data_IF_551605905839
#
_entry.id   IF_551605905839
#
_cell.length_a   1.000
_cell.length_b   1.000
_cell.length_c   1.000
_cell.angle_alpha   90.00
_cell.angle_beta   90.00
_cell.angle_gamma   90.00
#
_symmetry.space_group_name_H-M   'P 1'
#
loop_
_entity.id
_entity.type
_entity.pdbx_description
1 polymer ?
#
# COMPACT_ATOMS: atom_id res chain seq x y z
N UNK A 1 8.58 19.41 7.26
CA UNK A 1 10.17 18.59 7.89
C UNK A 1 10.94 19.91 7.94
N UNK A 2 11.43 20.57 7.32
CA UNK A 2 12.67 22.08 7.23
C UNK A 2 12.28 22.58 8.27
N UNK A 3 11.26 23.35 7.97
CA UNK A 3 10.32 24.08 9.22
C UNK A 3 10.64 23.87 10.71
N UNK A 4 10.37 22.74 10.88
CA UNK A 4 10.29 22.24 12.47
C UNK A 4 11.86 21.88 12.61
N UNK A 5 12.48 21.44 11.74
CA UNK A 5 14.15 21.18 11.47
C UNK A 5 15.04 22.59 12.06
N UNK A 6 14.56 24.08 11.63
CA UNK A 6 14.60 25.18 11.94
C UNK A 6 14.15 25.76 13.11
N UNK A 7 13.41 25.60 13.87
CA UNK A 7 12.50 25.59 15.08
C UNK A 7 13.43 25.34 16.29
N UNK A 8 13.57 23.69 15.96
CA UNK A 8 14.47 22.94 16.47
C UNK A 8 16.14 23.30 16.84
N UNK A 9 16.66 24.14 15.72
CA UNK A 9 17.97 24.87 16.01
C UNK A 9 17.83 25.98 16.71
N UNK A 10 17.12 26.74 17.25
CA UNK A 10 16.53 27.79 17.16
C UNK A 10 16.02 28.66 16.99
N UNK A 11 15.96 28.61 15.84
CA UNK A 11 15.87 29.86 14.59
C UNK A 11 14.50 30.36 15.16
N UNK A 12 14.32 31.94 15.22
CA UNK A 12 12.63 32.51 15.13
C UNK A 12 11.78 32.55 13.65
N UNK A 13 10.76 31.99 14.39
CA UNK A 13 9.37 31.91 13.49
C UNK A 13 9.66 32.97 12.53
N UNK A 14 9.90 33.86 12.20
CA UNK A 14 9.88 35.12 11.56
C UNK A 14 10.71 34.87 10.41
N UNK A 15 12.55 34.36 10.98
CA UNK A 15 13.09 34.05 9.68
C UNK A 15 12.63 32.88 9.32
N UNK A 16 11.85 31.67 10.05
CA UNK A 16 11.40 30.80 9.00
C UNK A 16 10.30 30.86 8.26
N UNK A 17 9.79 31.55 8.28
CA UNK A 17 8.20 32.51 7.42
C UNK A 17 9.16 32.74 6.39
N UNK A 18 10.01 33.51 6.42
CA UNK A 18 11.02 34.21 5.53
C UNK A 18 11.48 33.50 4.77
N UNK A 19 12.46 32.48 5.11
CA UNK A 19 13.15 31.66 4.39
C UNK A 19 12.30 30.80 3.76
N UNK A 20 10.95 30.38 3.89
CA UNK A 20 10.04 29.72 3.36
C UNK A 20 8.96 30.34 2.47
N UNK A 21 9.21 31.54 2.57
CA UNK A 21 8.22 32.39 1.95
C UNK A 21 6.21 32.33 2.37
N UNK A 22 6.26 31.64 4.02
CA UNK A 22 4.91 31.41 3.90
C UNK A 22 4.17 32.05 5.19
N UNK A 23 3.26 32.14 5.28
CA UNK A 23 2.51 33.19 6.17
C UNK A 23 2.20 32.47 7.51
N UNK A 24 2.11 32.95 9.13
CA UNK A 24 2.08 32.27 10.51
C UNK A 24 1.34 31.37 10.69
N UNK A 25 -0.21 31.31 9.72
CA UNK A 25 -1.14 29.84 9.90
C UNK A 25 -0.51 29.05 9.23
N UNK A 26 0.02 28.77 7.78
CA UNK A 26 0.90 28.11 7.23
C UNK A 26 2.30 27.55 8.06
N UNK A 27 2.92 28.38 8.81
CA UNK A 27 3.64 27.86 9.49
C UNK A 27 3.66 26.97 10.72
N UNK A 28 2.50 27.41 11.34
CA UNK A 28 1.89 26.69 12.55
C UNK A 28 1.14 25.24 12.41
N UNK A 29 0.41 25.34 10.79
CA UNK A 29 0.07 24.65 10.64
C UNK A 29 0.64 22.89 10.14
N UNK A 30 1.99 23.86 9.56
CA UNK A 30 2.89 22.96 8.91
C UNK A 30 3.90 22.13 10.07
N UNK A 31 4.35 22.77 11.30
CA UNK A 31 4.68 22.51 12.42
C UNK A 31 3.52 21.57 13.29
N UNK A 32 2.50 21.83 13.34
CA UNK A 32 1.74 21.09 14.04
C UNK A 32 1.40 19.37 13.72
N UNK A 33 1.28 19.48 12.18
CA UNK A 33 1.65 18.05 11.54
C UNK A 33 2.69 17.07 12.08
N UNK A 34 4.29 18.03 12.04
CA UNK A 34 5.21 17.30 12.28
C UNK A 34 5.41 17.23 13.42
N UNK A 35 4.68 17.51 14.30
CA UNK A 35 4.91 17.99 16.15
C UNK A 35 4.11 16.28 16.16
N UNK A 36 2.99 16.23 15.53
CA UNK A 36 1.40 15.26 16.08
C UNK A 36 1.87 13.73 15.49
N UNK A 37 3.13 13.61 14.39
CA UNK A 37 3.37 12.18 13.97
C UNK A 37 4.68 11.94 14.36
N UNK A 38 4.86 10.40 14.59
CA UNK A 38 6.62 10.63 14.89
C UNK A 38 7.67 10.42 14.18
N UNK A 39 8.66 10.73 14.49
CA UNK A 39 9.41 11.60 13.06
C UNK A 39 9.89 10.32 12.36
N UNK A 40 9.86 8.93 12.99
CA UNK A 40 10.36 7.68 12.72
C UNK A 40 9.46 7.79 11.21
N UNK A 41 8.24 7.71 11.54
CA UNK A 41 7.51 7.77 10.42
C UNK A 41 7.01 8.86 9.37
N UNK A 42 7.33 9.53 10.14
CA UNK A 42 7.84 10.83 8.72
C UNK A 42 9.01 10.93 7.60
N UNK A 43 10.00 9.97 8.43
CA UNK A 43 11.40 9.90 7.88
C UNK A 43 11.19 8.70 6.71
N UNK A 44 10.67 7.54 7.67
CA UNK A 44 10.22 6.26 6.60
C UNK A 44 9.23 6.53 5.20
N UNK A 45 8.50 7.12 5.37
CA UNK A 45 7.42 7.87 4.58
C UNK A 45 8.09 8.69 2.96
N UNK A 46 8.91 9.60 4.06
CA UNK A 46 9.93 10.98 3.07
C UNK A 46 8.82 11.90 2.58
N UNK A 47 9.52 12.69 1.46
CA UNK A 47 8.89 13.95 1.20
C UNK A 47 7.53 13.19 0.16
N UNK A 48 6.47 13.22 0.38
CA UNK A 48 5.17 12.79 -0.36
C UNK A 48 4.49 13.99 -0.61
N UNK A 49 4.77 14.59 -1.93
CA UNK A 49 4.11 16.03 -2.52
C UNK A 49 2.76 15.88 -2.86
N UNK A 50 2.60 14.29 -3.52
CA UNK A 50 1.37 14.49 -4.36
C UNK A 50 0.10 14.38 -3.56
N UNK A 51 0.53 13.42 -2.21
CA UNK A 51 -0.65 13.73 -1.22
C UNK A 51 -1.07 14.73 -0.96
N UNK A 52 -0.35 16.06 -0.79
CA UNK A 52 -0.82 17.06 -0.22
C UNK A 52 -1.00 17.67 1.01
N UNK A 53 -1.05 19.00 1.51
CA UNK A 53 -0.95 19.20 3.09
C UNK A 53 -2.09 18.60 3.70
N UNK A 54 -3.73 18.51 3.05
CA UNK A 54 -4.85 18.50 4.02
C UNK A 54 -4.72 17.04 4.46
N UNK A 55 -4.08 15.97 3.55
CA UNK A 55 -4.09 14.34 3.90
C UNK A 55 -3.34 14.52 5.29
N UNK A 56 -2.09 14.98 5.14
CA UNK A 56 -0.93 14.76 6.31
C UNK A 56 -1.92 15.52 7.31
N UNK A 57 -2.45 16.49 7.45
CA UNK A 57 -3.18 16.19 8.61
C UNK A 57 -4.20 15.83 9.03
N UNK A 58 -4.65 15.44 7.78
CA UNK A 58 -6.46 13.59 8.21
C UNK A 58 -5.60 12.79 8.89
N UNK A 59 -4.13 12.35 8.20
CA UNK A 59 -3.28 11.43 9.26
C UNK A 59 -2.52 11.78 10.06
N UNK A 60 -2.27 13.23 10.37
CA UNK A 60 -1.63 13.16 12.02
C UNK A 60 -2.89 12.97 13.23
N UNK A 61 -4.35 12.92 12.95
CA UNK A 61 -5.35 13.44 13.85
C UNK A 61 -6.04 11.81 14.12
N UNK A 62 -5.98 11.23 12.93
CA UNK A 62 -6.38 9.70 13.15
C UNK A 62 -5.07 8.73 13.51
N UNK A 63 -4.07 9.14 13.78
CA UNK A 63 -2.54 8.33 14.16
C UNK A 63 -2.81 7.94 15.68
N UNK A 64 -3.20 9.13 16.26
CA UNK A 64 -3.52 8.86 17.97
C UNK A 64 -4.23 7.76 18.27
N UNK A 65 -5.62 7.68 17.52
CA UNK A 65 -6.82 7.52 17.73
C UNK A 65 -6.48 5.87 16.87
N UNK A 66 -5.64 5.34 15.96
CA UNK A 66 -5.49 3.98 15.61
C UNK A 66 -4.82 3.11 16.67
N UNK A 67 -5.60 2.13 16.99
CA UNK A 67 -4.99 0.93 17.77
C UNK A 67 -4.12 0.33 16.87
N UNK A 68 -3.05 0.91 16.10
CA UNK A 68 -1.68 0.35 15.57
C UNK A 68 -0.18 0.16 16.27
N UNK A 69 0.40 -0.61 15.90
CA UNK A 69 1.43 -0.91 16.17
C UNK A 69 2.55 -0.22 15.26
N UNK A 70 2.89 0.77 15.97
CA UNK A 70 3.92 1.97 15.02
C UNK A 70 5.31 0.77 14.00
N UNK A 71 5.56 0.03 14.74
CA UNK A 71 6.87 -0.74 14.51
C UNK A 71 6.07 -1.50 13.33
N UNK A 72 5.10 -2.07 13.44
CA UNK A 72 4.40 -2.77 12.42
C UNK A 72 4.54 -2.04 11.06
N UNK A 73 3.82 -0.83 10.82
CA UNK A 73 3.51 -0.16 10.33
C UNK A 73 4.79 0.33 9.30
N UNK A 74 5.88 0.53 10.26
CA UNK A 74 7.43 1.02 9.89
C UNK A 74 7.37 -0.17 8.71
N UNK A 75 7.96 -0.83 9.18
CA UNK A 75 8.23 -2.72 8.60
C UNK A 75 7.57 -3.19 7.54
N UNK A 76 6.42 -2.29 7.08
CA UNK A 76 5.47 -2.70 5.85
C UNK A 76 5.48 -2.04 4.85
N UNK A 77 6.44 -0.74 4.75
CA UNK A 77 6.76 0.42 3.96
C UNK A 77 8.42 -0.21 3.64
N UNK A 78 8.35 -0.25 2.09
CA UNK A 78 8.91 -0.45 1.34
C UNK A 78 9.82 0.42 0.85
N UNK A 79 11.46 0.81 0.64
CA UNK A 79 11.96 1.69 0.30
C UNK A 79 12.19 1.80 -1.26
N UNK A 80 11.48 0.34 -1.91
CA UNK A 80 11.55 0.40 -3.28
C UNK A 80 9.87 1.57 -3.75
N UNK A 81 9.25 1.52 -2.98
CA UNK A 81 8.29 2.28 -3.13
C UNK A 81 8.22 4.11 -3.25
N UNK A 82 7.72 4.93 -3.75
CA UNK A 82 7.56 5.93 -4.09
C UNK A 82 7.13 6.41 -2.91
N UNK A 83 7.57 8.05 -1.96
CA UNK A 83 6.90 8.53 -0.91
C UNK A 83 5.54 8.37 -1.00
N UNK A 84 4.80 8.96 -1.74
CA UNK A 84 3.43 8.61 -2.27
C UNK A 84 2.82 7.87 -1.77
N UNK A 85 3.29 6.69 -2.33
CA UNK A 85 2.78 5.21 -2.27
C UNK A 85 3.41 4.31 -0.43
N UNK A 86 3.85 5.11 -0.34
CA UNK A 86 4.25 5.08 0.98
C UNK A 86 3.54 5.80 2.11
N UNK A 87 3.38 6.92 1.74
CA UNK A 87 2.38 7.37 2.59
C UNK A 87 0.63 7.13 2.82
N UNK A 88 0.58 6.46 1.15
CA UNK A 88 -1.20 5.71 0.67
C UNK A 88 -1.00 4.55 1.85
N UNK A 89 0.38 3.52 1.58
CA UNK A 89 0.42 2.64 2.46
C UNK A 89 0.48 2.50 3.94
N UNK A 90 1.42 3.35 4.65
CA UNK A 90 0.68 3.82 6.19
C UNK A 90 -0.67 4.51 6.82
N UNK A 91 -1.50 5.49 5.80
CA UNK A 91 -2.74 5.68 5.81
C UNK A 91 -3.28 4.64 5.70
N UNK A 92 -3.47 3.75 5.08
CA UNK A 92 -4.51 2.31 5.01
C UNK A 92 -4.00 1.68 6.09
N UNK A 93 -2.81 1.42 6.58
CA UNK A 93 -2.38 0.91 8.09
C UNK A 93 -3.24 1.23 9.35
N UNK A 94 -3.71 3.03 9.03
CA UNK A 94 -3.89 3.88 10.34
C UNK A 94 -5.80 3.77 9.74
N UNK A 95 -6.40 3.11 9.17
CA UNK A 95 -7.94 2.85 8.69
C UNK A 95 -8.38 1.01 8.75
N UNK A 96 -7.34 0.27 8.95
CA UNK A 96 -6.60 -1.24 9.34
C UNK A 96 -7.44 -1.76 10.62
N UNK A 97 -8.68 -1.36 11.46
CA UNK A 97 -8.84 -2.31 12.33
C UNK A 97 -8.04 -3.83 12.05
N UNK A 98 -7.65 -4.60 13.12
CA UNK A 98 -6.48 -5.23 13.19
C UNK A 98 -7.39 -6.15 12.27
N UNK A 99 -6.53 -6.64 11.28
CA UNK A 99 -6.29 -7.65 10.75
C UNK A 99 -5.03 -8.36 10.61
N UNK A 100 -4.71 -9.18 11.59
CA UNK A 100 -3.88 -10.22 11.63
C UNK A 100 -3.21 -10.24 10.19
N UNK A 101 -2.28 -9.92 10.47
CA UNK A 101 -0.58 -10.63 9.23
C UNK A 101 -1.38 -11.84 8.30
N UNK A 102 -2.24 -10.92 7.08
CA UNK A 102 -2.23 -12.20 6.48
C UNK A 102 -1.48 -12.01 5.47
N UNK A 103 -0.71 -12.90 5.63
CA UNK A 103 0.04 -13.39 4.34
C UNK A 103 -0.40 -12.95 3.06
N UNK A 104 0.59 -12.09 2.33
CA UNK A 104 -0.08 -11.72 0.85
C UNK A 104 -0.30 -12.61 0.11
N UNK A 105 -1.70 -13.55 -0.46
CA UNK A 105 -1.50 -14.58 -1.25
C UNK A 105 -0.90 -14.18 -2.54
N UNK A 106 -0.12 -15.77 -2.87
CA UNK A 106 1.21 -15.40 -3.48
C UNK A 106 0.98 -15.15 -4.97
N UNK A 107 0.53 -13.69 -5.18
CA UNK A 107 -0.14 -13.17 -6.93
C UNK A 107 0.66 -14.09 -8.57
N UNK A 108 0.32 -15.20 -8.41
CA UNK A 108 0.80 -15.46 -9.52
C UNK A 108 0.35 -14.99 -10.91
N UNK A 109 0.85 -14.34 -11.71
CA UNK A 109 0.77 -13.70 -12.78
C UNK A 109 1.15 -14.07 -13.91
N UNK A 110 0.33 -14.12 -14.74
CA UNK A 110 0.40 -15.53 -16.51
C UNK A 110 -0.05 -14.17 -17.34
N UNK A 111 0.48 -13.87 -18.60
CA UNK A 111 0.21 -13.51 -19.86
C UNK A 111 0.24 -13.59 -21.29
N UNK A 112 -1.03 -13.78 -22.13
CA UNK A 112 -0.87 -14.21 -23.16
C UNK A 112 0.04 -13.13 -23.58
N UNK A 113 1.40 -14.29 -25.17
CA UNK A 113 2.47 -13.45 -25.59
C UNK A 113 2.51 -11.82 -26.49
N UNK A 114 0.82 -11.94 -27.10
CA UNK A 114 0.16 -11.04 -27.46
C UNK A 114 -1.01 -9.71 -25.98
N UNK A 115 -0.48 -10.21 -25.09
CA UNK A 115 -1.31 -9.41 -24.44
C UNK A 115 -2.78 -9.15 -24.18
N UNK A 116 -3.02 -10.04 -25.14
CA UNK A 116 -4.87 -10.31 -25.03
C UNK A 116 -5.90 -10.27 -23.72
N UNK A 117 -4.93 -11.03 -23.53
CA UNK A 117 -5.43 -11.46 -21.84
C UNK A 117 -4.47 -11.75 -20.99
N UNK A 118 -4.54 -11.22 -19.40
CA UNK A 118 -3.95 -11.04 -18.12
C UNK A 118 -4.60 -12.00 -16.98
N UNK A 119 -3.94 -12.93 -16.39
CA UNK A 119 -4.42 -13.31 -15.18
C UNK A 119 -3.13 -13.26 -13.95
N UNK A 120 -4.62 -12.99 -13.53
CA UNK A 120 -3.81 -13.12 -11.71
C UNK A 120 -4.76 -13.65 -10.84
N UNK A 121 -3.30 -14.80 -10.18
CA UNK A 121 -4.84 -15.45 -9.38
C UNK A 121 -3.85 -15.45 -8.25
N UNK A 122 -4.75 -15.35 -7.02
CA UNK A 122 -4.83 -15.04 -5.68
C UNK A 122 -5.35 -15.80 -5.15
N UNK A 123 -4.33 -16.74 -4.32
CA UNK A 123 -5.15 -17.80 -3.68
C UNK A 123 -4.38 -18.07 -1.82
N UNK A 124 -5.17 -18.43 -1.49
CA UNK A 124 -5.37 -18.86 -0.08
C UNK A 124 -5.31 -20.38 0.51
N UNK A 125 -5.43 -20.60 1.68
CA UNK A 125 -5.31 -22.18 1.83
C UNK A 125 -6.62 -22.51 1.41
N UNK A 126 -7.88 -22.02 1.61
CA UNK A 126 -9.16 -22.42 1.49
C UNK A 126 -9.85 -21.86 0.29
N UNK A 127 -9.42 -20.94 -0.56
CA UNK A 127 -9.83 -20.25 -1.76
C UNK A 127 -9.07 -19.72 -2.36
N UNK A 128 -8.80 -19.95 -3.44
CA UNK A 128 -8.84 -18.95 -4.76
C UNK A 128 -9.24 -17.75 -5.55
N UNK A 129 -8.80 -16.66 -5.60
CA UNK A 129 -9.47 -15.86 -6.74
C UNK A 129 -8.80 -15.77 -8.09
N UNK A 130 -9.54 -15.87 -9.08
CA UNK A 130 -8.68 -15.66 -10.58
C UNK A 130 -9.14 -14.56 -11.25
N UNK A 131 -8.36 -13.82 -11.20
CA UNK A 131 -8.89 -12.75 -12.25
C UNK A 131 -8.31 -12.73 -13.47
N UNK A 132 -9.26 -12.28 -14.69
CA UNK A 132 -8.96 -11.78 -16.44
C UNK A 132 -9.54 -10.78 -16.56
N UNK A 133 -8.07 -10.58 -17.18
CA UNK A 133 -8.39 -8.66 -17.68
C UNK A 133 -7.78 -8.32 -18.70
N UNK A 134 -7.17 -7.49 -19.38
CA UNK A 134 -6.76 -6.99 -20.88
C UNK A 134 -8.53 -7.37 -21.67
N UNK A 135 -8.36 -6.62 -23.16
CA UNK A 135 -9.44 -7.18 -24.08
C UNK A 135 -10.22 -7.97 -24.43
N UNK A 136 -9.20 -9.31 -24.28
CA UNK A 136 -10.36 -10.42 -24.40
C UNK A 136 -10.44 -11.26 -23.16
N UNK A 137 -9.88 -10.72 -22.09
CA UNK A 137 -9.84 -11.18 -20.46
C UNK A 137 -11.71 -12.02 -19.82
N UNK A 138 -12.22 -11.23 -20.40
CA UNK A 138 -13.78 -11.68 -20.20
C UNK A 138 -14.25 -12.89 -21.15
N UNK A 139 -13.84 -12.43 -22.22
CA UNK A 139 -14.09 -13.90 -23.44
C UNK A 139 -13.71 -14.66 -23.36
N UNK A 140 -12.13 -15.29 -22.53
CA UNK A 140 -11.26 -15.98 -21.78
C UNK A 140 -11.82 -17.00 -20.65
N UNK A 141 -12.84 -16.11 -19.63
CA UNK A 141 -13.15 -16.20 -18.54
C UNK A 141 -14.33 -16.58 -18.67
N UNK A 142 -14.82 -16.44 -19.54
CA UNK A 142 -16.62 -17.50 -19.79
C UNK A 142 -16.22 -18.72 -20.69
N UNK A 143 -14.81 -18.41 -21.43
CA UNK A 143 -14.43 -19.89 -22.38
C UNK A 143 -13.85 -21.02 -21.06
N UNK A 144 -13.26 -20.42 -20.18
CA UNK A 144 -12.74 -21.51 -19.00
C UNK A 144 -13.76 -21.91 -18.53
N UNK A 145 -14.77 -20.70 -18.26
CA UNK A 145 -15.59 -21.33 -16.71
C UNK A 145 -16.29 -22.83 -17.61
N UNK A 146 -16.75 -22.79 -18.79
CA UNK A 146 -17.10 -23.65 -19.71
C UNK A 146 -16.48 -24.91 -19.85
N UNK A 147 -15.31 -25.44 -19.43
CA UNK A 147 -14.66 -26.48 -19.43
C UNK A 147 -14.54 -26.41 -18.06
N UNK A 148 -14.61 -25.81 -17.15
CA UNK A 148 -14.29 -26.64 -15.56
C UNK A 148 -14.46 -28.35 -15.31
N UNK A 149 -14.89 -28.62 -15.60
CA UNK A 149 -15.39 -29.66 -15.63
C UNK A 149 -14.22 -30.93 -15.95
N UNK A 150 -14.41 -30.30 -17.44
CA UNK A 150 -12.53 -30.95 -18.06
C UNK A 150 -11.49 -30.58 -17.35
N UNK A 151 -11.71 -29.75 -16.90
CA UNK A 151 -10.03 -29.24 -15.96
C UNK A 151 -9.44 -29.85 -14.72
N UNK A 152 -11.14 -29.99 -14.14
CA UNK A 152 -11.45 -30.30 -13.17
C UNK A 152 -10.66 -32.03 -12.97
N UNK A 153 -11.20 -32.64 -13.84
CA UNK A 153 -11.22 -34.02 -14.24
C UNK A 153 -9.48 -34.25 -14.53
N UNK A 154 -9.21 -33.58 -15.13
CA UNK A 154 -7.47 -33.23 -16.15
C UNK A 154 -6.35 -32.96 -14.59
N UNK A 155 -7.17 -32.14 -13.51
CA UNK A 155 -6.33 -31.79 -12.03
C UNK A 155 -5.98 -33.08 -11.56
N UNK A 156 -7.37 -33.89 -11.64
CA UNK A 156 -7.73 -35.12 -10.05
C UNK A 156 -6.99 -36.25 -10.93
N UNK A 157 -6.61 -36.52 -12.36
CA UNK A 157 -6.03 -37.24 -12.78
C UNK A 157 -4.08 -37.02 -13.10
N UNK A 158 -3.63 -35.52 -12.89
CA UNK A 158 -2.60 -35.19 -12.85
C UNK A 158 -2.27 -35.09 -10.88
N UNK A 159 -3.03 -35.24 -10.18
CA UNK A 159 -2.62 -35.84 -8.72
C UNK A 159 -2.68 -37.15 -8.16
N UNK A 160 -3.35 -38.12 -8.74
CA UNK A 160 -3.13 -39.60 -8.69
C UNK A 160 -1.75 -39.90 -9.32
N UNK A 161 -0.83 -40.45 -8.45
CA UNK A 161 0.80 -40.77 -8.79
C UNK A 161 0.13 -41.87 -9.51
N UNK A 162 1.20 -41.89 -10.87
CA UNK A 162 1.39 -43.27 -11.53
C UNK A 162 1.89 -44.36 -10.55
N UNK A 163 1.06 -44.82 -9.39
CA UNK A 163 1.41 -46.09 -8.71
C UNK A 163 1.38 -47.22 -9.68
N UNK A 164 2.83 -47.84 -10.25
CA UNK A 164 2.85 -48.84 -11.01
C UNK A 164 3.97 -48.28 -12.63
N UNK A 165 5.51 -49.17 -11.87
CA UNK A 165 5.63 -50.33 -11.23
C UNK A 165 6.62 -50.40 -10.89
#
# INVERSE_FOLDING_TARGET
MFAARLEDRSFSREVIMAALNIDKAALSKMLSVVRAIPIELIEAIGAAPEVGRRRWMEFAEKLPKAKVELQAVLASLSADNSSDQRFQQAAGALLSLPKIARQEPRTNLWGARDKSVSVSVKATAKKAIVTYEAKDGPTFAAYITGRLDDLYEAFRKSQKPSTGD
#
